data_IF_745170588273
#
_entry.id   IF_745170588273
#
_cell.length_a   1.000
_cell.length_b   1.000
_cell.length_c   1.000
_cell.angle_alpha   90.00
_cell.angle_beta   90.00
_cell.angle_gamma   90.00
#
_symmetry.space_group_name_H-M   'P 1'
#
loop_
_entity.id
_entity.type
_entity.pdbx_description
1 polymer ?
#
# COMPACT_ATOMS: atom_id res chain seq x y z
N UNK A 1 38.84 -8.07 36.30
CA UNK A 1 38.20 -7.20 36.84
C UNK A 1 36.94 -8.39 37.48
N UNK A 2 37.07 -8.31 38.73
CA UNK A 2 35.55 -8.82 39.55
C UNK A 2 34.55 -8.56 39.20
N UNK A 3 33.70 -9.41 38.90
CA UNK A 3 32.24 -9.21 38.87
C UNK A 3 31.39 -8.47 40.38
N UNK A 4 30.89 -7.17 40.03
CA UNK A 4 29.76 -6.90 40.69
C UNK A 4 29.56 -7.72 41.77
N UNK A 5 29.39 -7.83 43.02
CA UNK A 5 28.53 -8.66 44.26
C UNK A 5 27.59 -8.25 44.18
N UNK A 6 26.92 -9.45 43.74
CA UNK A 6 25.01 -9.59 43.56
C UNK A 6 25.06 -9.91 45.18
N UNK A 7 24.50 -8.31 45.82
CA UNK A 7 24.36 -8.18 46.77
C UNK A 7 22.96 -9.00 46.96
N UNK A 8 22.99 -10.06 47.96
CA UNK A 8 21.64 -10.55 48.37
C UNK A 8 20.53 -9.63 48.99
N UNK A 9 19.53 -9.54 48.63
CA UNK A 9 18.63 -8.02 49.01
C UNK A 9 18.26 -8.36 50.68
N UNK A 10 18.39 -7.60 51.16
CA UNK A 10 18.28 -7.46 52.86
C UNK A 10 17.25 -8.23 52.65
N UNK A 11 17.26 -9.00 54.07
CA UNK A 11 15.88 -9.60 54.55
C UNK A 11 14.72 -8.72 55.39
N UNK A 12 13.61 -9.05 54.24
CA UNK A 12 12.51 -8.01 54.84
C UNK A 12 11.96 -7.02 53.78
N UNK A 13 12.47 -7.03 52.69
CA UNK A 13 12.16 -6.15 51.80
C UNK A 13 10.98 -6.36 50.77
N UNK A 14 10.58 -5.85 50.15
CA UNK A 14 9.21 -6.02 49.59
C UNK A 14 8.98 -5.39 48.13
N UNK A 15 9.53 -5.95 46.73
CA UNK A 15 9.40 -5.29 45.65
C UNK A 15 8.19 -5.00 45.07
N UNK A 16 7.41 -4.02 44.81
CA UNK A 16 6.13 -3.61 43.84
C UNK A 16 6.12 -2.75 42.94
N UNK A 17 5.59 -3.46 41.73
CA UNK A 17 5.52 -2.44 40.79
C UNK A 17 3.87 -2.27 40.21
N UNK A 18 3.28 -1.65 40.00
CA UNK A 18 2.14 -0.55 39.93
C UNK A 18 2.03 -0.35 38.39
N UNK A 19 1.00 -0.58 38.07
CA UNK A 19 0.22 -0.68 36.55
C UNK A 19 -0.89 -0.17 36.41
N UNK A 20 -0.94 0.31 35.54
CA UNK A 20 -2.69 1.36 34.77
C UNK A 20 -2.81 0.46 33.89
N UNK A 21 -4.05 -0.13 33.23
CA UNK A 21 -4.34 -0.70 32.42
C UNK A 21 -4.42 -2.35 32.54
N UNK A 22 -5.13 -3.36 31.28
CA UNK A 22 -5.79 -4.63 31.49
C UNK A 22 -5.14 -5.35 32.79
N UNK A 23 -5.31 -5.96 33.75
CA UNK A 23 -4.80 -6.48 34.63
C UNK A 23 -4.96 -7.80 33.71
N UNK A 24 -3.92 -8.84 34.69
CA UNK A 24 -4.04 -10.25 34.74
C UNK A 24 -5.43 -11.29 34.88
N UNK A 25 -5.66 -11.92 34.45
CA UNK A 25 -6.91 -12.39 34.22
C UNK A 25 -6.97 -12.84 36.32
N UNK A 26 -8.51 -12.95 36.07
CA UNK A 26 -8.19 -13.21 37.59
C UNK A 26 -7.91 -12.33 38.49
N UNK A 27 -7.37 -10.99 38.31
CA UNK A 27 -7.11 -9.86 38.99
C UNK A 27 -8.38 -8.98 38.98
N UNK A 28 -9.19 -8.68 40.17
CA UNK A 28 -10.32 -7.79 40.58
C UNK A 28 -10.10 -6.66 40.80
N UNK A 29 -9.98 -5.77 39.81
CA UNK A 29 -9.74 -4.32 40.44
C UNK A 29 -11.57 -3.42 40.77
N UNK A 30 -11.06 -2.69 41.17
CA UNK A 30 -12.78 -1.63 41.50
C UNK A 30 -12.85 -1.51 40.11
N UNK A 31 -14.55 -1.14 39.25
CA UNK A 31 -14.99 -0.72 38.99
C UNK A 31 -14.66 0.62 38.06
N UNK A 32 -14.42 0.66 37.09
CA UNK A 32 -13.83 1.64 36.41
C UNK A 32 -11.88 2.26 36.33
N UNK A 33 -11.89 0.92 37.09
CA UNK A 33 -9.83 2.03 37.09
C UNK A 33 -9.27 0.21 37.00
N UNK A 34 -8.44 0.72 35.77
CA UNK A 34 -7.73 -0.44 35.46
C UNK A 34 -6.39 -0.67 36.44
N UNK A 35 -6.40 -0.58 37.87
CA UNK A 35 -5.02 -0.51 38.68
C UNK A 35 -4.80 -1.36 39.12
N UNK A 36 -3.21 -2.21 39.12
CA UNK A 36 -3.32 -3.16 39.62
C UNK A 36 -1.67 -3.05 39.80
N UNK A 37 -0.96 -4.45 41.19
CA UNK A 37 0.01 -4.15 41.09
C UNK A 37 0.64 -5.51 41.32
N UNK A 38 2.04 -5.76 41.32
CA UNK A 38 2.83 -7.56 41.39
C UNK A 38 3.63 -7.31 42.13
N UNK A 39 3.99 -8.24 43.55
CA UNK A 39 4.81 -7.84 43.93
C UNK A 39 5.78 -9.03 44.06
N UNK A 40 7.41 -9.06 44.61
CA UNK A 40 8.12 -9.85 44.79
C UNK A 40 8.84 -9.96 46.26
N UNK A 41 9.22 -10.76 46.61
CA UNK A 41 9.89 -11.46 48.15
C UNK A 41 11.55 -11.08 47.38
N UNK A 42 11.75 -11.53 46.15
CA UNK A 42 13.22 -11.19 45.97
C UNK A 42 13.06 -10.03 44.57
N UNK A 43 14.49 -9.34 44.54
CA UNK A 43 14.28 -8.37 43.98
C UNK A 43 14.44 -9.30 42.42
N UNK A 44 13.43 -8.81 41.60
CA UNK A 44 13.69 -9.32 40.01
C UNK A 44 14.58 -8.62 39.40
N UNK A 45 14.95 -9.67 38.82
CA UNK A 45 16.28 -8.72 37.92
C UNK A 45 15.81 -9.02 36.11
N UNK A 46 16.55 -8.27 35.20
CA UNK A 46 16.00 -8.51 33.90
C UNK A 46 16.63 -9.58 33.16
N UNK A 47 18.00 -9.92 33.94
CA UNK A 47 18.87 -11.01 33.14
C UNK A 47 18.19 -12.57 33.35
N UNK A 48 17.45 -12.65 34.73
CA UNK A 48 16.75 -13.91 34.84
C UNK A 48 15.30 -13.36 35.51
N UNK A 49 14.32 -12.66 34.87
CA UNK A 49 13.07 -12.38 35.27
C UNK A 49 12.25 -13.38 36.18
N UNK A 50 11.68 -13.05 37.23
CA UNK A 50 11.24 -13.93 38.16
C UNK A 50 9.46 -13.74 38.49
N UNK A 51 8.64 -14.63 38.00
CA UNK A 51 7.34 -14.43 38.43
C UNK A 51 7.17 -13.59 39.67
N UNK A 52 5.78 -13.21 39.80
CA UNK A 52 5.55 -12.12 41.00
C UNK A 52 5.22 -13.43 41.96
N UNK A 53 5.26 -13.03 43.41
CA UNK A 53 5.17 -14.30 44.22
C UNK A 53 3.42 -13.77 44.47
N UNK A 54 2.83 -13.06 43.81
CA UNK A 54 1.17 -12.36 43.74
C UNK A 54 1.03 -10.91 42.90
N UNK A 55 -0.60 -10.97 42.74
CA UNK A 55 -0.93 -9.70 41.97
C UNK A 55 -2.35 -9.84 42.75
N UNK A 56 -2.45 -8.09 42.32
CA UNK A 56 -3.68 -7.16 43.19
C UNK A 56 -4.08 -6.23 42.65
N UNK A 57 -5.88 -5.79 42.77
CA UNK A 57 -6.56 -4.95 41.94
C UNK A 57 -6.01 -4.07 43.11
N UNK A 58 -6.15 -2.72 42.62
CA UNK A 58 -5.94 -1.63 43.11
C UNK A 58 -7.15 -0.42 43.12
N UNK A 59 -7.23 0.88 43.70
CA UNK A 59 -7.93 1.28 43.67
C UNK A 59 -7.49 2.93 42.76
N UNK A 60 -6.16 2.85 43.57
CA UNK A 60 -5.44 3.75 42.85
C UNK A 60 -3.84 3.35 43.07
N UNK A 61 -2.62 3.93 42.78
CA UNK A 61 -1.09 3.23 43.04
C UNK A 61 -1.17 3.55 45.03
N UNK A 62 -1.33 4.40 45.33
CA UNK A 62 -1.35 4.57 46.95
C UNK A 62 -2.19 3.10 47.84
N UNK A 63 -2.99 3.04 47.23
CA UNK A 63 -3.58 1.66 47.57
C UNK A 63 -3.07 0.20 47.04
N UNK A 64 -2.50 0.37 46.11
CA UNK A 64 -2.24 -0.70 45.78
C UNK A 64 -0.17 -0.89 46.93
N UNK A 65 -0.07 0.18 47.00
CA UNK A 65 1.21 0.38 47.89
C UNK A 65 0.77 -0.31 49.28
N UNK A 66 -0.53 0.10 49.75
CA UNK A 66 -0.77 -0.26 50.74
C UNK A 66 -1.38 -1.58 51.37
N UNK A 67 -1.87 -1.95 50.03
CA UNK A 67 -2.22 -3.15 49.77
C UNK A 67 -0.78 -4.08 49.94
N UNK A 68 0.43 -4.02 49.17
CA UNK A 68 1.24 -4.74 49.19
C UNK A 68 2.33 -4.69 50.80
N UNK A 69 1.78 -3.71 51.40
CA UNK A 69 2.65 -3.29 52.99
C UNK A 69 1.92 -4.37 53.69
N UNK A 70 0.47 -4.40 53.88
CA UNK A 70 -0.41 -5.55 54.23
C UNK A 70 0.18 -6.60 54.14
N UNK A 71 -0.02 -7.21 52.86
CA UNK A 71 0.76 -8.47 52.39
C UNK A 71 2.25 -8.86 52.87
N UNK A 72 3.22 -7.84 53.09
CA UNK A 72 4.17 -8.43 53.18
C UNK A 72 4.44 -8.36 54.73
N UNK A 73 3.80 -7.71 55.57
CA UNK A 73 3.24 -7.80 56.88
C UNK A 73 2.73 -9.00 57.44
N UNK A 74 1.94 -9.57 56.50
CA UNK A 74 1.42 -10.78 57.01
C UNK A 74 2.30 -12.04 56.72
N UNK A 75 3.18 -11.88 55.75
CA UNK A 75 4.25 -12.82 55.76
C UNK A 75 5.21 -12.62 56.30
N UNK A 76 5.05 -11.91 58.11
CA UNK A 76 6.65 -11.50 58.80
C UNK A 76 7.29 -10.75 57.97
N UNK A 77 7.17 -9.92 56.87
CA UNK A 77 8.66 -8.51 56.24
C UNK A 77 8.34 -8.00 56.65
N UNK A 78 8.91 -6.94 57.32
CA UNK A 78 8.90 -5.74 58.22
C UNK A 78 10.17 -4.70 57.60
N UNK A 79 10.67 -4.51 56.64
CA UNK A 79 11.13 -4.04 55.89
C UNK A 79 10.48 -2.99 54.67
N UNK A 80 11.27 -2.06 54.17
CA UNK A 80 10.92 -1.13 53.21
C UNK A 80 10.28 -1.65 52.10
N UNK A 81 9.34 -1.37 51.54
CA UNK A 81 8.41 -1.24 49.87
C UNK A 81 10.00 -0.37 49.44
N UNK A 82 10.03 -1.25 48.53
CA UNK A 82 10.79 -0.67 47.03
C UNK A 82 9.85 -0.98 45.94
N UNK A 83 9.54 0.42 45.27
CA UNK A 83 8.61 0.03 44.28
C UNK A 83 9.48 -0.07 42.89
N UNK A 84 9.39 -0.70 42.00
CA UNK A 84 10.00 -0.97 40.74
C UNK A 84 9.12 -0.26 39.90
N UNK A 85 9.70 -0.22 38.83
CA UNK A 85 9.15 0.55 37.43
C UNK A 85 8.01 -0.45 37.36
N UNK A 86 6.84 0.79 36.34
CA UNK A 86 5.64 -0.32 36.11
C UNK A 86 5.49 -1.40 34.90
N UNK A 87 6.70 -1.19 34.05
CA UNK A 87 7.29 -2.17 33.28
C UNK A 87 7.42 -3.63 33.49
N UNK A 88 7.96 -3.63 35.15
CA UNK A 88 7.86 -4.78 36.11
C UNK A 88 6.52 -5.41 35.68
N UNK A 89 5.26 -4.84 36.48
CA UNK A 89 3.96 -5.29 36.12
C UNK A 89 3.08 -5.75 34.85
N UNK A 90 3.69 -4.96 34.13
CA UNK A 90 3.42 -5.49 32.15
C UNK A 90 4.19 -6.46 32.50
N UNK A 91 5.52 -6.82 32.25
CA UNK A 91 5.89 -8.43 32.51
C UNK A 91 5.51 -9.21 32.47
N UNK A 92 4.57 -8.81 34.22
CA UNK A 92 4.30 -9.89 34.86
C UNK A 92 3.31 -10.73 34.04
N UNK A 93 2.27 -9.52 33.68
CA UNK A 93 1.24 -9.94 33.00
C UNK A 93 1.92 -10.81 31.61
N UNK A 94 2.60 -10.04 30.70
CA UNK A 94 2.35 -10.63 29.03
C UNK A 94 3.88 -11.71 29.23
N UNK A 95 4.78 -12.18 30.30
CA UNK A 95 5.83 -12.49 30.37
C UNK A 95 7.06 -11.50 29.05
N UNK A 96 6.41 -10.62 28.80
CA UNK A 96 7.15 -10.18 27.42
C UNK A 96 7.25 -8.87 27.98
N UNK A 97 9.10 -7.93 27.26
CA UNK A 97 9.15 -6.38 27.82
C UNK A 97 8.39 -5.37 26.89
N UNK A 98 7.62 -4.51 27.97
CA UNK A 98 7.07 -3.78 26.29
C UNK A 98 8.11 -2.68 25.52
N UNK A 99 9.04 -2.99 25.43
CA UNK A 99 9.94 -2.66 24.73
C UNK A 99 10.39 -3.54 23.67
N UNK A 100 10.56 -4.85 23.93
CA UNK A 100 10.53 -5.98 23.00
C UNK A 100 9.32 -6.00 21.69
N UNK A 101 8.13 -5.93 22.85
CA UNK A 101 6.81 -5.95 22.39
C UNK A 101 6.87 -4.69 21.41
N UNK A 102 7.28 -3.70 21.53
CA UNK A 102 7.26 -2.37 20.88
C UNK A 102 8.04 -2.62 19.30
N UNK A 103 9.23 -3.25 19.81
CA UNK A 103 10.20 -3.61 18.74
C UNK A 103 9.69 -4.33 17.89
N UNK A 104 9.24 -5.49 18.04
CA UNK A 104 8.45 -6.99 17.73
C UNK A 104 7.25 -5.89 16.50
N UNK A 105 6.26 -5.25 17.10
CA UNK A 105 5.33 -4.46 16.04
C UNK A 105 5.90 -3.36 15.23
N UNK A 106 6.80 -2.55 15.52
CA UNK A 106 7.50 -1.61 14.47
C UNK A 106 8.28 -2.74 13.82
N UNK A 107 8.84 -3.47 14.01
CA UNK A 107 9.48 -4.28 12.74
C UNK A 107 8.43 -5.00 11.82
N UNK A 108 7.37 -5.61 12.13
CA UNK A 108 5.68 -5.90 11.84
C UNK A 108 5.23 -4.47 10.75
N UNK A 109 5.15 -3.32 11.54
CA UNK A 109 4.92 -1.76 10.53
C UNK A 109 5.89 -1.88 9.64
N UNK A 110 7.07 -2.38 9.81
CA UNK A 110 8.01 -2.25 9.07
C UNK A 110 7.36 -2.98 7.89
N UNK A 111 7.18 -3.88 7.87
CA UNK A 111 7.29 -5.57 6.94
C UNK A 111 6.05 -4.82 6.11
N UNK A 112 4.98 -4.62 6.74
CA UNK A 112 3.41 -4.57 6.24
C UNK A 112 3.73 -3.04 5.20
N UNK A 113 4.80 -1.75 5.64
CA UNK A 113 4.52 -0.79 4.90
C UNK A 113 5.68 -1.20 3.85
N UNK A 114 6.50 -2.00 3.56
CA UNK A 114 7.45 -2.81 2.40
C UNK A 114 6.41 -2.98 1.51
N UNK A 115 5.57 -4.47 2.45
CA UNK A 115 4.60 -5.09 1.08
C UNK A 115 3.76 -4.25 0.66
N UNK A 116 3.07 -2.90 1.42
CA UNK A 116 1.97 -2.48 0.56
C UNK A 116 2.63 -0.89 -0.30
N UNK A 117 3.94 -0.73 -0.21
CA UNK A 117 4.55 -0.05 -1.61
C UNK A 117 5.00 -1.02 -2.39
N UNK A 118 5.21 -1.85 -2.09
CA UNK A 118 5.49 -2.65 -3.36
C UNK A 118 3.91 -3.09 -4.02
N UNK A 119 2.94 -3.48 -3.26
CA UNK A 119 1.28 -3.57 -3.92
C UNK A 119 1.12 -2.15 -4.71
N UNK A 120 1.35 -1.12 -4.34
CA UNK A 120 1.02 0.19 -4.71
C UNK A 120 2.06 0.50 -5.90
N UNK A 121 3.17 0.23 -5.88
CA UNK A 121 4.17 0.61 -7.02
C UNK A 121 4.17 -0.45 -8.07
N UNK A 122 3.02 -1.19 -7.98
CA UNK A 122 2.42 -2.77 -9.10
C UNK A 122 1.52 -1.46 -9.78
N UNK A 123 0.45 -1.59 -8.88
CA UNK A 123 -1.11 -1.02 -9.34
C UNK A 123 -0.52 0.54 -10.03
N UNK A 124 0.44 1.45 -9.56
CA UNK A 124 0.71 2.18 -10.30
C UNK A 124 1.27 2.11 -11.47
N UNK A 125 2.32 1.27 -11.82
CA UNK A 125 2.79 0.90 -13.03
C UNK A 125 1.79 -0.23 -14.10
N UNK A 126 1.31 -0.52 -13.54
CA UNK A 126 -0.40 -0.83 -14.10
C UNK A 126 -1.05 0.17 -14.79
N UNK A 127 -1.39 0.95 -13.95
CA UNK A 127 -1.84 2.16 -14.45
C UNK A 127 -1.45 2.99 -15.20
N UNK A 128 0.23 2.73 -15.32
CA UNK A 128 1.08 3.91 -16.59
C UNK A 128 0.75 3.16 -17.88
N UNK A 129 1.36 1.83 -17.69
CA UNK A 129 0.85 0.88 -18.93
C UNK A 129 -0.54 0.86 -19.98
N UNK A 130 -1.53 0.70 -18.78
CA UNK A 130 -2.77 0.94 -19.56
C UNK A 130 -3.46 2.70 -20.17
N UNK A 131 -3.01 3.59 -19.19
CA UNK A 131 -2.99 4.52 -19.67
C UNK A 131 -2.12 5.13 -20.63
N UNK A 132 -0.87 4.59 -20.84
CA UNK A 132 0.04 4.67 -22.11
C UNK A 132 -0.70 3.78 -23.51
N UNK A 133 -1.11 2.74 -23.08
CA UNK A 133 -1.99 1.53 -24.47
C UNK A 133 -3.13 2.37 -24.93
N UNK A 134 -3.74 3.17 -23.84
CA UNK A 134 -5.35 4.15 -24.20
C UNK A 134 -4.80 5.28 -25.05
N UNK A 135 -3.60 5.78 -24.34
CA UNK A 135 -3.39 6.56 -25.65
C UNK A 135 -2.71 6.73 -26.90
N UNK A 136 -2.10 5.54 -27.15
CA UNK A 136 -1.67 5.11 -28.36
C UNK A 136 -2.95 4.81 -29.30
N UNK A 137 -3.76 3.90 -28.49
CA UNK A 137 -4.85 3.67 -29.04
C UNK A 137 -5.84 4.78 -29.60
N UNK A 138 -6.10 5.68 -29.08
CA UNK A 138 -6.73 7.17 -29.35
C UNK A 138 -5.96 7.71 -29.99
N UNK A 139 -4.63 7.71 -30.56
CA UNK A 139 -3.51 8.52 -30.96
C UNK A 139 -3.79 7.61 -33.25
N UNK A 140 -3.84 6.05 -32.46
CA UNK A 140 -4.23 5.69 -33.98
C UNK A 140 -5.19 5.73 -34.15
N UNK A 141 -6.33 5.69 -33.77
CA UNK A 141 -7.80 5.99 -34.21
C UNK A 141 -7.60 7.64 -34.90
N UNK A 142 -7.31 8.66 -33.92
CA UNK A 142 -7.09 9.59 -34.64
C UNK A 142 -6.99 9.51 -36.04
N UNK A 143 -5.47 9.27 -36.30
CA UNK A 143 -4.84 8.84 -37.08
C UNK A 143 -5.66 8.41 -38.37
N UNK A 144 -6.53 7.77 -37.88
CA UNK A 144 -7.55 6.72 -39.17
C UNK A 144 -8.43 7.26 -39.17
N UNK A 145 -9.41 8.11 -38.56
CA UNK A 145 -10.16 8.82 -39.22
C UNK A 145 -9.68 10.60 -39.27
N UNK A 146 -8.40 10.90 -39.55
CA UNK A 146 -7.79 11.98 -40.36
C UNK A 146 -7.48 11.51 -41.49
N UNK A 147 -7.68 10.45 -41.59
CA UNK A 147 -7.20 9.97 -43.25
C UNK A 147 -5.48 10.04 -43.20
N UNK A 148 -4.84 9.58 -44.43
CA UNK A 148 -3.81 9.77 -44.71
C UNK A 148 -3.29 10.89 -46.05
N UNK A 149 -3.12 12.01 -45.32
CA UNK A 149 -2.98 13.16 -46.67
C UNK A 149 -2.17 13.16 -47.54
N UNK A 150 -1.40 11.98 -47.52
CA UNK A 150 -0.43 11.07 -48.85
C UNK A 150 -1.25 10.61 -49.60
N UNK A 151 -1.90 9.83 -48.92
CA UNK A 151 -2.41 8.70 -49.79
C UNK A 151 -4.02 9.16 -50.43
N UNK A 152 -4.22 10.31 -50.00
CA UNK A 152 -5.21 10.94 -50.44
C UNK A 152 -4.84 12.34 -52.06
N UNK A 153 -3.96 13.00 -51.79
CA UNK A 153 -3.21 13.46 -52.36
C UNK A 153 -2.92 12.96 -53.77
N UNK A 154 -2.36 11.26 -53.32
CA UNK A 154 -1.82 9.99 -54.69
C UNK A 154 -3.34 10.09 -55.10
N UNK A 155 -4.31 9.88 -54.40
CA UNK A 155 -5.43 9.52 -55.52
C UNK A 155 -5.92 10.37 -56.26
N UNK A 156 -5.60 11.82 -55.77
CA UNK A 156 -6.42 12.94 -56.56
C UNK A 156 -5.10 13.20 -57.78
N UNK A 157 -3.99 12.86 -57.56
CA UNK A 157 -2.63 13.12 -58.76
C UNK A 157 -3.29 12.15 -59.65
N UNK A 158 -3.81 10.25 -58.83
CA UNK A 158 -3.87 9.41 -60.11
C UNK A 158 -5.21 9.80 -60.87
N UNK A 159 -5.83 10.40 -60.78
CA UNK A 159 -6.64 10.99 -61.39
C UNK A 159 -6.36 12.22 -62.31
N UNK A 160 -5.28 12.75 -62.04
CA UNK A 160 -4.54 13.86 -62.61
C UNK A 160 -5.51 15.53 -62.05
N UNK A 161 -5.52 15.28 -60.76
CA UNK A 161 -6.52 16.76 -59.99
C UNK A 161 -5.21 17.13 -59.04
N UNK A 162 -5.36 18.54 -58.65
CA UNK A 162 -5.06 19.05 -57.50
C UNK A 162 -5.70 19.10 -56.28
N UNK A 163 -4.87 19.35 -55.01
CA UNK A 163 -5.92 19.87 -54.15
C UNK A 163 -6.73 20.41 -53.93
N UNK A 164 -8.22 20.27 -53.66
CA UNK A 164 -9.19 21.27 -54.19
C UNK A 164 -10.23 21.48 -54.90
N UNK A 165 -9.58 19.91 -55.84
CA UNK A 165 -10.91 19.20 -56.84
C UNK A 165 -12.15 19.13 -56.12
N UNK A 166 -13.44 19.22 -57.04
CA UNK A 166 -14.56 19.44 -56.28
C UNK A 166 -14.85 17.69 -57.19
N UNK A 167 -16.08 17.41 -56.18
CA UNK A 167 -16.89 15.99 -56.55
C UNK A 167 -16.90 15.97 -57.98
N UNK A 168 -17.30 16.81 -58.64
CA UNK A 168 -17.59 16.69 -60.08
C UNK A 168 -16.51 16.60 -60.95
N UNK A 169 -15.05 17.30 -60.00
CA UNK A 169 -14.10 17.13 -60.79
C UNK A 169 -13.51 15.53 -60.86
N UNK A 170 -13.63 14.92 -60.36
CA UNK A 170 -13.64 13.76 -59.48
C UNK A 170 -14.14 12.92 -60.28
N UNK A 171 -15.36 12.81 -60.80
CA UNK A 171 -16.39 12.05 -61.15
C UNK A 171 -16.10 12.08 -63.12
N UNK A 172 -15.47 13.62 -62.78
CA UNK A 172 -15.02 13.49 -64.97
C UNK A 172 -13.80 12.84 -65.10
N UNK A 173 -12.69 13.33 -64.29
CA UNK A 173 -11.61 12.78 -64.37
C UNK A 173 -12.02 11.19 -64.51
N UNK A 174 -12.14 10.68 -63.58
CA UNK A 174 -12.48 9.24 -63.77
C UNK A 174 -13.02 8.74 -65.38
N UNK A 175 -14.34 9.12 -65.40
CA UNK A 175 -15.03 8.71 -66.98
C UNK A 175 -13.78 8.68 -67.95
N UNK A 176 -13.36 9.87 -68.14
CA UNK A 176 -11.91 10.25 -69.22
C UNK A 176 -11.43 9.34 -68.95
N UNK A 177 -10.71 8.80 -67.91
CA UNK A 177 -9.32 8.09 -67.68
C UNK A 177 -9.85 6.34 -68.25
N UNK A 178 -11.10 6.38 -67.78
CA UNK A 178 -11.89 5.10 -67.71
C UNK A 178 -11.98 4.33 -68.94
N UNK A 179 -12.38 5.68 -69.94
CA UNK A 179 -12.40 5.51 -71.52
C UNK A 179 -11.07 4.92 -71.82
N UNK A 180 -10.30 5.47 -71.43
CA UNK A 180 -8.49 4.65 -71.95
C UNK A 180 -8.15 3.56 -71.20
N UNK A 181 -8.79 3.33 -69.87
CA UNK A 181 -7.85 2.31 -69.18
C UNK A 181 -8.86 0.98 -69.24
N UNK A 182 -10.30 1.23 -69.93
CA UNK A 182 -10.85 0.07 -69.62
C UNK A 182 -10.51 -1.24 -71.05
N UNK A 183 -10.13 -2.58 -70.18
CA UNK A 183 -9.84 -3.80 -70.52
C UNK A 183 -10.18 -3.91 -72.44
N UNK A 184 -11.30 -3.71 -72.67
CA UNK A 184 -12.42 -4.02 -73.67
C UNK A 184 -11.58 -2.95 -74.72
N UNK A 185 -10.91 -1.86 -74.04
CA UNK A 185 -10.10 -0.91 -75.34
C UNK A 185 -9.11 -1.25 -75.24
N UNK A 186 -8.16 -2.33 -74.91
CA UNK A 186 -7.34 -2.42 -75.35
C UNK A 186 -6.19 -2.09 -73.45
N UNK A 187 -7.02 -1.47 -72.19
CA UNK A 187 -6.27 -0.73 -71.17
C UNK A 187 -6.29 -2.53 -70.53
N UNK A 188 -5.65 -2.76 -69.45
CA UNK A 188 -5.39 -3.49 -68.05
C UNK A 188 -6.26 -3.76 -67.30
N UNK A 189 -7.02 -4.69 -66.51
CA UNK A 189 -8.18 -4.89 -65.85
C UNK A 189 -7.39 -4.34 -64.53
N UNK A 190 -5.94 -4.47 -64.02
CA UNK A 190 -5.15 -4.19 -62.85
C UNK A 190 -5.26 -2.16 -63.11
N UNK A 191 -4.99 -1.80 -63.99
CA UNK A 191 -4.98 -0.31 -63.83
C UNK A 191 -6.41 0.08 -64.43
N UNK A 192 -7.25 -0.45 -64.45
CA UNK A 192 -8.76 -0.37 -64.21
C UNK A 192 -9.04 -0.51 -63.00
N UNK A 193 -8.69 -1.55 -62.17
CA UNK A 193 -9.06 -1.46 -60.67
C UNK A 193 -8.01 -0.69 -59.46
N UNK A 194 -7.22 -0.25 -60.07
CA UNK A 194 -6.16 1.26 -59.50
C UNK A 194 -6.93 2.35 -59.80
N UNK A 195 -7.69 2.72 -61.12
CA UNK A 195 -8.60 3.87 -60.91
C UNK A 195 -9.99 3.86 -60.45
N UNK A 196 -10.39 2.91 -60.10
CA UNK A 196 -11.50 2.86 -59.14
C UNK A 196 -11.38 2.97 -58.26
N UNK A 197 -10.21 2.64 -57.35
CA UNK A 197 -9.74 2.64 -55.80
C UNK A 197 -9.06 3.97 -55.83
N UNK A 198 -8.64 4.83 -56.73
CA UNK A 198 -8.41 6.06 -56.84
C UNK A 198 -9.70 7.20 -56.69
N UNK A 199 -10.75 6.78 -57.35
CA UNK A 199 -11.65 7.26 -57.47
C UNK A 199 -12.76 7.72 -56.27
N UNK A 200 -12.74 6.27 -55.84
CA UNK A 200 -13.11 6.07 -54.69
C UNK A 200 -13.02 6.68 -53.19
N UNK A 201 -11.85 6.84 -53.06
CA UNK A 201 -10.81 7.63 -51.94
C UNK A 201 -10.38 8.68 -52.81
N UNK A 202 -10.51 9.22 -53.51
CA UNK A 202 -10.77 10.69 -53.71
C UNK A 202 -12.27 11.25 -53.42
N UNK A 203 -13.41 10.64 -54.36
CA UNK A 203 -14.57 11.35 -53.30
C UNK A 203 -14.61 10.97 -52.30
N UNK A 204 -14.11 10.67 -50.93
CA UNK A 204 -14.39 10.53 -49.87
C UNK A 204 -13.84 11.02 -48.95
N UNK A 205 -12.75 11.47 -49.59
CA UNK A 205 -11.62 13.48 -49.27
C UNK A 205 -12.62 14.55 -49.61
N UNK A 206 -13.48 14.75 -51.31
CA UNK A 206 -14.00 15.80 -51.54
C UNK A 206 -15.47 16.15 -51.23
N UNK A 207 -15.68 14.90 -51.00
CA UNK A 207 -17.34 14.73 -51.21
C UNK A 207 -17.82 14.58 -48.74
N UNK A 208 -17.07 15.42 -47.83
CA UNK A 208 -16.68 14.50 -46.64
C UNK A 208 -16.87 15.80 -45.91
N UNK A 209 -17.53 17.01 -46.82
CA UNK A 209 -17.39 18.46 -46.08
C UNK A 209 -19.30 18.44 -46.17
#
# INVERSE_FOLDING_TARGET
>A
MPAPASSAPPPGVVYVAVAYGRPPSGVRCASGRYTWCAWWRAKPTREAPTRPDGLGGAASRESGLADAERIARAFGRTGPIEELPSAWARWARSGEWPEERAARMAEEERRWREIHAEVDAEIRARAERDAHEARRRIEDALRRLRGDPAADAAALAALGLAHGATAADVRRAYRQRALVAHPDRGGSHEGFLELTTARDRALAVVGGD
#
